data_IF_348907338925
#
_entry.id   IF_348907338925
#
_cell.length_a   1.000
_cell.length_b   1.000
_cell.length_c   1.000
_cell.angle_alpha   90.00
_cell.angle_beta   90.00
_cell.angle_gamma   90.00
#
_symmetry.space_group_name_H-M   'P 1'
#
loop_
_entity.id
_entity.type
_entity.pdbx_description
1 polymer ?
#
# COMPACT_ATOMS: atom_id res chain seq x y z
N UNK A 1 16.46 -3.06 12.41
CA UNK A 1 15.12 -2.47 12.11
C UNK A 1 13.98 -3.04 11.42
N UNK A 2 13.25 -4.00 10.84
CA UNK A 2 12.52 -4.73 9.88
C UNK A 2 12.04 -3.47 8.98
N UNK A 3 12.51 -3.08 7.67
CA UNK A 3 12.15 -2.74 6.59
C UNK A 3 10.13 -3.07 6.40
N UNK A 4 10.12 -1.44 6.53
CA UNK A 4 8.03 -1.32 6.62
C UNK A 4 8.06 -0.65 5.51
N UNK A 5 6.75 -1.11 5.12
CA UNK A 5 6.43 -0.86 4.01
C UNK A 5 5.38 0.62 3.68
N UNK A 6 5.40 1.66 3.00
CA UNK A 6 4.56 2.71 2.86
C UNK A 6 3.32 2.49 2.44
N UNK A 7 1.72 2.77 2.92
CA UNK A 7 0.77 2.53 2.56
C UNK A 7 0.38 2.93 1.29
N UNK A 8 0.00 2.79 0.38
CA UNK A 8 -0.62 3.71 -0.94
C UNK A 8 -2.10 3.52 -1.29
N UNK A 9 -2.68 4.17 -1.99
CA UNK A 9 -4.06 3.73 -2.62
C UNK A 9 -4.14 2.42 -2.73
N UNK A 10 -5.68 1.76 -2.17
CA UNK A 10 -6.09 0.58 -2.94
C UNK A 10 -5.35 -0.54 -1.90
N UNK A 11 -4.57 -0.11 -0.56
CA UNK A 11 -3.80 -0.55 0.30
C UNK A 11 -5.61 -1.12 1.49
N UNK A 12 -5.23 -2.50 1.80
CA UNK A 12 -6.37 -3.50 2.42
C UNK A 12 -6.27 -3.39 3.80
N UNK A 13 -7.34 -2.89 4.24
CA UNK A 13 -8.26 -3.16 5.60
C UNK A 13 -8.60 -3.88 6.42
N UNK A 14 -8.85 -4.07 7.67
CA UNK A 14 -9.97 -5.11 8.25
C UNK A 14 -10.24 -4.53 9.69
N UNK A 15 -11.85 -4.76 9.98
CA UNK A 15 -11.77 -4.20 11.39
C UNK A 15 -11.61 -5.34 12.63
N UNK A 16 -10.96 -5.77 13.66
CA UNK A 16 -11.13 -6.44 13.94
C UNK A 16 -12.46 -7.03 15.08
N UNK A 17 -13.06 -6.10 15.04
CA UNK A 17 -14.82 -6.51 15.59
C UNK A 17 -15.74 -6.37 14.86
N UNK A 18 -15.18 -6.53 12.97
CA UNK A 18 -16.30 -7.50 12.83
C UNK A 18 -16.90 -9.27 13.05
N UNK A 19 -17.89 -8.79 12.37
CA UNK A 19 -18.43 -10.41 12.73
C UNK A 19 -18.12 -11.53 12.40
N UNK A 20 -17.74 -10.92 10.46
CA UNK A 20 -17.12 -11.84 9.44
C UNK A 20 -15.84 -11.30 9.09
N UNK A 21 -14.58 -12.06 9.98
CA UNK A 21 -13.12 -11.68 9.68
C UNK A 21 -12.80 -11.57 8.01
N UNK A 22 -13.76 -12.15 7.78
CA UNK A 22 -12.95 -12.00 5.93
C UNK A 22 -13.60 -10.95 5.32
N UNK A 23 -14.62 -9.80 5.84
CA UNK A 23 -15.10 -8.52 5.64
C UNK A 23 -13.55 -7.77 5.21
N UNK A 24 -12.97 -7.33 4.33
CA UNK A 24 -12.24 -6.12 4.10
C UNK A 24 -12.13 -5.41 3.54
N UNK A 25 -12.00 -3.53 3.48
CA UNK A 25 -12.29 -2.78 2.54
C UNK A 25 -10.77 -2.49 2.27
N UNK A 26 -10.91 -0.81 1.42
CA UNK A 26 -9.54 -0.74 0.92
C UNK A 26 -9.63 1.14 0.74
N UNK A 27 -8.44 1.30 1.01
CA UNK A 27 -8.15 2.75 1.38
C UNK A 27 -8.32 3.18 0.11
N UNK A 28 -8.81 4.68 0.30
CA UNK A 28 -8.88 5.65 -0.86
C UNK A 28 -8.98 7.08 -0.23
N UNK A 29 -7.18 7.23 -1.03
CA UNK A 29 -6.76 8.53 -0.23
C UNK A 29 -7.40 9.71 -1.39
N UNK A 30 -7.80 10.48 -0.37
CA UNK A 30 -8.93 11.48 -0.39
C UNK A 30 -8.42 12.99 -0.43
N UNK A 31 -6.99 13.36 0.84
CA UNK A 31 -6.41 14.36 0.78
C UNK A 31 -5.32 15.00 -0.07
N UNK A 32 -5.08 14.45 -1.02
CA UNK A 32 -4.30 15.00 -2.04
C UNK A 32 -3.99 14.16 -3.22
N UNK A 33 -3.90 14.71 -4.17
CA UNK A 33 -3.54 14.06 -5.27
C UNK A 33 -2.21 14.33 -5.77
N UNK A 34 -1.06 14.64 -4.97
CA UNK A 34 0.70 14.73 -5.09
C UNK A 34 1.31 14.02 -5.02
N UNK A 35 1.38 13.51 -4.15
CA UNK A 35 2.70 12.73 -2.97
C UNK A 35 1.76 10.97 -4.14
N UNK A 36 3.29 10.21 -4.33
CA UNK A 36 2.97 9.14 -4.66
C UNK A 36 3.96 8.28 -4.17
N UNK A 37 3.84 6.62 -4.28
CA UNK A 37 5.12 5.89 -3.91
C UNK A 37 5.34 4.51 -4.94
N UNK A 38 6.48 4.32 -5.03
CA UNK A 38 6.79 3.16 -6.10
C UNK A 38 6.05 3.13 -7.62
N UNK A 39 5.85 4.31 -7.92
CA UNK A 39 5.32 4.54 -8.97
C UNK A 39 6.52 5.46 -10.18
N UNK A 40 6.47 4.62 -11.22
CA UNK A 40 8.10 5.27 -12.42
C UNK A 40 6.86 6.16 -13.44
N UNK A 41 5.43 6.13 -13.37
CA UNK A 41 5.00 7.35 -14.08
C UNK A 41 3.82 8.45 -12.94
N UNK A 42 3.86 7.99 -11.71
CA UNK A 42 3.62 9.05 -10.63
C UNK A 42 1.91 9.28 -10.84
N UNK A 43 1.11 8.22 -11.03
CA UNK A 43 -0.11 8.58 -11.39
C UNK A 43 -1.15 7.20 -10.57
N UNK A 44 -0.94 6.57 -10.11
CA UNK A 44 -1.91 5.36 -9.73
C UNK A 44 -1.35 5.10 -8.12
N UNK A 45 -0.19 4.79 -7.24
CA UNK A 45 0.19 4.89 -5.94
C UNK A 45 0.12 6.05 -5.41
N UNK A 46 -0.87 6.81 -4.87
CA UNK A 46 -1.23 7.86 -3.95
C UNK A 46 -0.78 7.54 -2.57
N UNK A 47 0.05 8.30 -2.08
CA UNK A 47 0.75 7.86 -0.79
C UNK A 47 -0.77 7.66 0.31
N UNK A 48 -0.82 6.88 1.32
CA UNK A 48 -2.05 7.15 2.39
C UNK A 48 -1.21 7.95 3.54
N UNK A 49 -2.13 9.11 3.95
CA UNK A 49 -1.83 9.54 5.73
C UNK A 49 -2.72 9.80 6.24
N UNK A 50 -2.21 10.11 7.72
CA UNK A 50 -3.04 9.99 8.56
C UNK A 50 -4.18 11.48 8.15
N UNK A 51 -4.20 11.76 7.48
CA UNK A 51 -5.77 12.76 6.63
C UNK A 51 -6.77 11.83 5.93
N UNK A 52 -6.60 10.59 6.15
CA UNK A 52 -7.38 9.97 5.63
C UNK A 52 -8.28 9.09 6.15
N UNK A 53 -9.25 10.27 6.65
CA UNK A 53 -10.19 10.30 8.13
C UNK A 53 -11.88 10.48 7.32
N UNK A 54 -12.77 10.41 8.12
CA UNK A 54 -13.99 10.28 7.67
C UNK A 54 -14.18 8.22 6.83
N UNK A 55 -15.12 9.22 6.01
CA UNK A 55 -15.78 7.51 5.04
C UNK A 55 -14.59 7.60 3.63
N UNK A 56 -13.50 7.48 4.18
CA UNK A 56 -12.30 7.52 2.91
C UNK A 56 -12.19 5.79 2.28
N UNK A 57 -12.86 5.13 2.52
CA UNK A 57 -13.04 3.29 2.19
C UNK A 57 -13.69 3.51 1.19
N UNK A 58 -13.21 2.53 0.14
CA UNK A 58 -14.28 2.26 -0.93
C UNK A 58 -15.65 1.60 -0.38
N UNK A 59 -15.62 0.62 0.65
CA UNK A 59 -17.07 0.27 0.80
C UNK A 59 -17.49 0.94 1.88
N UNK A 60 -17.00 1.55 2.71
CA UNK A 60 -17.24 1.90 4.43
C UNK A 60 -17.57 0.86 5.25
N UNK A 61 -17.43 -0.36 5.13
CA UNK A 61 -18.21 -1.28 5.72
C UNK A 61 -16.95 -2.38 6.33
N UNK A 62 -17.39 -3.07 6.71
CA UNK A 62 -16.48 -4.08 7.63
C UNK A 62 -17.82 -5.25 7.95
N UNK A 63 -19.02 -5.46 7.23
CA UNK A 63 -19.75 -6.51 7.56
C UNK A 63 -20.38 -5.65 9.28
N UNK A 64 -20.87 -6.82 9.62
CA UNK A 64 -21.50 -6.33 10.74
C UNK A 64 -20.42 -6.02 11.64
N UNK A 65 -20.95 -5.47 12.83
CA UNK A 65 -19.74 -4.56 14.20
C UNK A 65 -20.26 -5.67 15.36
N UNK A 66 -19.56 -6.17 16.01
CA UNK A 66 -19.51 -7.11 17.19
C UNK A 66 -19.67 -5.80 18.62
N UNK A 67 -19.27 -4.72 18.07
CA UNK A 67 -19.41 -3.54 19.41
C UNK A 67 -20.93 -2.44 19.41
N UNK A 68 -21.83 -3.60 18.50
CA UNK A 68 -23.15 -2.65 18.05
C UNK A 68 -24.20 -3.63 18.49
N UNK A 69 -24.50 -4.47 19.35
CA UNK A 69 -25.06 -5.54 19.57
C UNK A 69 -26.69 -4.90 19.28
N UNK A 70 -27.52 -5.60 18.33
CA UNK A 70 -29.07 -5.20 18.51
C UNK A 70 -30.00 -6.45 18.38
N UNK A 71 -30.50 -6.96 19.67
CA UNK A 71 -31.13 -8.16 19.75
C UNK A 71 -30.28 -9.27 20.11
N UNK A 72 -30.74 -10.20 19.31
CA UNK A 72 -29.89 -11.20 18.84
C UNK A 72 -28.62 -11.10 17.87
N UNK A 73 -28.47 -10.11 17.32
CA UNK A 73 -27.59 -10.08 15.81
C UNK A 73 -27.06 -8.64 16.57
N UNK A 74 -26.22 -8.39 15.29
CA UNK A 74 -25.21 -7.11 15.23
C UNK A 74 -25.40 -6.17 14.35
N UNK A 75 -25.58 -4.43 14.52
CA UNK A 75 -25.62 -3.78 13.70
C UNK A 75 -24.63 -4.07 12.24
N UNK A 76 -25.01 -3.46 11.32
CA UNK A 76 -24.18 -2.97 10.25
C UNK A 76 -23.13 -1.89 10.58
N UNK A 77 -21.68 -2.15 10.28
CA UNK A 77 -20.70 -1.44 10.36
C UNK A 77 -20.43 -0.31 9.27
N UNK A 78 -20.55 0.62 9.97
CA UNK A 78 -20.12 2.60 9.64
C UNK A 78 -18.54 2.70 9.79
N UNK A 79 -18.08 2.26 8.56
CA UNK A 79 -16.32 2.41 8.48
C UNK A 79 -16.27 3.91 9.04
N UNK A 80 -16.03 4.63 9.64
CA UNK A 80 -16.11 6.06 9.66
C UNK A 80 -14.38 6.62 10.84
N UNK A 81 -13.44 6.49 10.10
CA UNK A 81 -12.42 6.72 11.05
C UNK A 81 -12.42 7.67 11.62
N UNK A 82 -11.73 7.68 12.46
CA UNK A 82 -11.44 9.28 13.32
C UNK A 82 -10.12 9.81 13.43
N UNK A 83 -8.88 8.62 13.48
CA UNK A 83 -7.75 8.86 13.42
C UNK A 83 -6.79 7.80 13.56
N UNK A 84 -5.55 8.19 13.38
CA UNK A 84 -4.93 6.87 12.26
C UNK A 84 -3.23 7.10 13.81
N UNK A 85 -3.02 6.10 14.14
CA UNK A 85 -1.71 5.86 14.96
C UNK A 85 -0.81 5.01 14.28
N UNK A 86 0.85 4.82 14.80
CA UNK A 86 1.47 4.77 14.28
C UNK A 86 2.13 5.32 13.16
N UNK A 87 1.80 6.81 12.62
CA UNK A 87 2.21 6.51 11.05
C UNK A 87 3.66 7.15 11.29
N UNK A 88 4.36 7.43 9.92
CA UNK A 88 6.10 7.48 9.81
C UNK A 88 6.40 9.04 10.36
N UNK A 89 6.54 9.15 11.07
CA UNK A 89 6.89 10.56 12.32
C UNK A 89 8.34 11.42 11.71
N UNK A 90 9.02 10.84 11.33
CA UNK A 90 9.55 11.75 10.31
C UNK A 90 10.18 12.35 9.29
N UNK A 91 8.89 12.60 8.74
CA UNK A 91 8.09 13.29 7.88
C UNK A 91 6.43 13.12 7.09
N UNK A 92 6.53 15.20 7.49
CA UNK A 92 4.98 15.54 7.74
C UNK A 92 4.31 16.25 5.96
N UNK A 93 3.73 16.02 5.48
CA UNK A 93 3.23 16.30 4.28
C UNK A 93 2.82 18.19 4.57
N UNK A 94 2.97 18.54 3.10
CA UNK A 94 2.22 20.13 3.47
C UNK A 94 0.74 20.18 3.32
N UNK A 95 0.21 18.87 3.46
CA UNK A 95 -1.22 19.19 3.92
C UNK A 95 -1.33 18.47 5.32
N UNK A 96 -0.33 18.47 6.10
CA UNK A 96 -0.33 17.99 7.48
C UNK A 96 -0.78 17.10 7.68
N UNK A 97 -0.82 16.09 6.64
CA UNK A 97 -0.46 14.46 7.08
C UNK A 97 0.74 13.93 7.51
N UNK A 98 0.81 12.95 8.10
CA UNK A 98 2.54 11.83 8.08
C UNK A 98 1.48 10.61 7.32
N UNK A 99 2.62 9.98 6.58
CA UNK A 99 2.56 8.96 5.86
C UNK A 99 2.06 7.64 7.02
N UNK A 100 1.63 6.90 6.44
CA UNK A 100 0.75 5.48 7.09
C UNK A 100 1.99 4.58 6.45
N UNK A 101 2.24 3.43 7.66
CA UNK A 101 2.63 2.27 7.42
C UNK A 101 1.78 1.42 7.94
N UNK A 102 2.48 -0.16 6.85
CA UNK A 102 2.04 -1.06 7.56
C UNK A 102 1.17 -1.64 8.57
N UNK A 103 1.92 -0.62 9.57
CA UNK A 103 1.25 -1.11 11.26
C UNK A 103 0.78 0.17 11.84
N UNK A 104 0.37 1.08 11.15
CA UNK A 104 -0.22 2.34 11.41
C UNK A 104 -1.78 1.37 11.68
N UNK A 105 -2.96 2.13 12.52
CA UNK A 105 -3.80 1.49 12.89
C UNK A 105 -5.24 3.00 12.53
N UNK A 106 -6.07 2.28 12.41
CA UNK A 106 -7.38 2.81 12.52
C UNK A 106 -8.47 3.02 13.65
N UNK A 107 -8.89 4.20 14.10
CA UNK A 107 -9.83 4.57 14.75
C UNK A 107 -11.17 4.85 14.38
N UNK A 108 -12.35 3.92 14.93
CA UNK A 108 -13.77 4.75 14.57
C UNK A 108 -14.36 4.50 15.95
N UNK A 109 -15.55 6.04 16.06
CA UNK A 109 -16.55 5.86 17.35
C UNK A 109 -16.81 4.43 17.70
N UNK A 110 -17.04 3.26 17.15
CA UNK A 110 -17.98 2.74 17.54
C UNK A 110 -16.36 1.39 18.17
N UNK A 111 -15.44 0.97 18.03
CA UNK A 111 -14.62 0.03 17.83
C UNK A 111 -13.56 0.51 19.06
N UNK A 112 -13.65 2.05 19.01
CA UNK A 112 -12.28 2.24 19.55
C UNK A 112 -11.02 2.72 19.43
N UNK A 113 -9.87 2.95 20.12
CA UNK A 113 -8.73 3.13 19.57
C UNK A 113 -8.22 1.84 19.05
N UNK A 114 -7.28 2.55 17.85
CA UNK A 114 -6.44 1.27 17.26
C UNK A 114 -7.55 -0.13 16.61
N UNK A 115 -8.61 -0.02 16.20
CA UNK A 115 -9.70 -1.10 15.87
C UNK A 115 -9.40 -1.76 14.66
N UNK A 116 -9.13 -0.93 13.49
CA UNK A 116 -9.11 -1.02 12.17
C UNK A 116 -7.16 -1.19 12.35
N UNK A 117 -7.09 -2.41 10.96
CA UNK A 117 -6.00 -3.09 10.94
C UNK A 117 -5.57 -3.18 9.01
N UNK A 118 -4.41 -2.38 8.72
CA UNK A 118 -3.89 -2.52 7.51
C UNK A 118 -3.37 -4.02 7.35
N UNK A 119 -3.73 -4.86 6.20
CA UNK A 119 -3.42 -6.31 6.04
C UNK A 119 -2.67 -6.60 4.61
N UNK A 120 -2.65 -5.66 4.01
CA UNK A 120 -2.18 -5.45 2.53
C UNK A 120 -1.57 -3.66 2.44
N UNK A 121 -0.45 -3.65 2.20
CA UNK A 121 -0.26 -2.21 2.15
C UNK A 121 -0.11 -1.23 0.43
N UNK A 122 -0.97 -2.06 -0.05
CA UNK A 122 -1.03 -2.36 -1.20
C UNK A 122 -0.16 -1.79 -2.51
N UNK A 123 0.94 -1.77 -1.91
CA UNK A 123 2.44 -1.59 -3.00
C UNK A 123 2.41 -2.59 -4.05
N UNK A 124 2.28 -3.22 -5.06
CA UNK A 124 2.46 -4.04 -6.14
C UNK A 124 3.86 -3.72 -6.62
N UNK A 125 4.99 -4.72 -5.96
CA UNK A 125 6.05 -5.09 -6.60
C UNK A 125 5.91 -4.87 -7.68
N UNK A 126 5.78 -3.70 -8.86
CA UNK A 126 6.60 -3.71 -10.56
C UNK A 126 8.20 -4.21 -10.08
N UNK A 127 8.72 -5.11 -10.98
CA UNK A 127 9.84 -5.44 -11.24
C UNK A 127 10.10 -4.13 -12.14
N UNK A 128 10.51 -3.24 -11.92
CA UNK A 128 11.61 -2.33 -12.61
C UNK A 128 12.87 -2.75 -13.49
N UNK A 129 12.86 -2.72 -14.33
CA UNK A 129 14.40 -3.27 -15.35
C UNK A 129 15.49 -3.08 -14.64
N UNK A 130 15.36 -2.34 -13.66
CA UNK A 130 16.49 -2.68 -12.85
C UNK A 130 16.82 -2.84 -11.59
N UNK A 131 15.60 -3.55 -11.30
CA UNK A 131 15.98 -5.17 -10.24
C UNK A 131 16.51 -6.01 -11.44
N UNK A 132 16.37 -6.34 -12.27
CA UNK A 132 16.93 -7.44 -13.27
C UNK A 132 18.02 -7.72 -13.23
N UNK A 133 18.91 -5.93 -13.03
CA UNK A 133 20.59 -6.38 -13.25
C UNK A 133 21.00 -6.11 -12.06
N UNK A 134 20.40 -6.54 -10.37
CA UNK A 134 20.99 -6.73 -9.40
C UNK A 134 20.42 -8.77 -8.66
N UNK A 135 19.71 -8.97 -9.93
CA UNK A 135 19.11 -10.57 -8.97
C UNK A 135 20.16 -11.48 -9.59
N UNK A 136 20.35 -11.99 -8.86
CA UNK A 136 21.63 -13.18 -9.14
C UNK A 136 20.44 -14.49 -10.35
N UNK A 137 21.47 -14.83 -11.13
CA UNK A 137 20.66 -15.83 -12.57
C UNK A 137 19.93 -17.19 -12.22
N UNK A 138 20.21 -17.51 -11.14
CA UNK A 138 19.08 -18.36 -11.03
C UNK A 138 18.10 -18.42 -10.41
N UNK A 139 17.50 -17.19 -9.60
CA UNK A 139 16.17 -16.81 -9.59
C UNK A 139 15.25 -16.51 -10.76
N UNK A 140 15.81 -15.65 -11.84
CA UNK A 140 15.05 -15.52 -13.32
C UNK A 140 14.88 -16.83 -13.87
N UNK A 141 15.21 -18.02 -13.90
CA UNK A 141 15.29 -18.89 -14.64
C UNK A 141 13.65 -20.03 -14.09
N UNK A 142 13.68 -19.36 -12.23
CA UNK A 142 12.07 -20.05 -12.20
C UNK A 142 10.83 -18.84 -12.31
N UNK A 143 10.75 -18.03 -12.13
CA UNK A 143 9.70 -17.05 -12.79
C UNK A 143 9.30 -17.07 -14.10
N UNK A 144 9.93 -17.20 -15.60
CA UNK A 144 9.77 -17.26 -16.43
C UNK A 144 10.78 -17.92 -17.36
N UNK A 145 10.53 -19.66 -17.52
CA UNK A 145 11.77 -20.52 -18.19
C UNK A 145 11.74 -20.63 -19.41
N UNK A 146 10.93 -19.54 -20.21
CA UNK A 146 10.50 -19.42 -21.79
C UNK A 146 11.90 -18.26 -22.24
N UNK A 147 12.25 -17.27 -21.20
CA UNK A 147 12.82 -16.30 -21.77
C UNK A 147 14.72 -16.47 -21.28
N UNK A 148 15.23 -16.46 -22.75
CA UNK A 148 16.37 -16.64 -22.40
C UNK A 148 17.35 -15.28 -22.30
N UNK A 149 18.02 -15.35 -21.10
CA UNK A 149 18.21 -14.37 -20.82
C UNK A 149 19.79 -13.81 -20.68
N UNK A 150 20.19 -15.03 -21.61
CA UNK A 150 21.97 -14.63 -22.45
C UNK A 150 21.89 -13.18 -23.11
N UNK A 151 21.10 -12.75 -24.07
CA UNK A 151 21.11 -11.75 -24.78
C UNK A 151 20.81 -10.27 -24.27
N UNK A 152 20.54 -10.56 -22.46
CA UNK A 152 20.55 -8.79 -21.72
C UNK A 152 21.86 -8.88 -21.13
N UNK A 153 22.65 -9.91 -21.21
CA UNK A 153 24.33 -9.45 -20.39
C UNK A 153 25.33 -9.20 -21.81
N UNK A 154 24.89 -9.24 -22.98
CA UNK A 154 25.93 -9.12 -24.17
C UNK A 154 25.81 -7.53 -24.29
N UNK A 155 27.12 -6.83 -23.53
CA UNK A 155 27.61 -4.96 -23.51
C UNK A 155 27.38 -5.27 -24.95
N UNK A 156 26.51 -3.82 -25.94
CA UNK A 156 26.52 -4.06 -27.07
C UNK A 156 28.04 -3.08 -27.05
N UNK A 157 28.91 -3.31 -27.92
CA UNK A 157 30.07 -2.69 -28.47
C UNK A 157 30.52 -1.62 -28.93
N UNK A 158 30.41 -0.81 -28.27
CA UNK A 158 30.27 0.91 -28.17
C UNK A 158 31.50 1.08 -29.93
N UNK A 159 30.97 1.47 -31.25
CA UNK A 159 31.74 1.57 -32.42
C UNK A 159 32.59 2.45 -32.34
N UNK A 160 33.72 2.98 -31.77
CA UNK A 160 34.40 4.14 -31.73
C UNK A 160 34.85 4.31 -32.84
N UNK A 161 34.13 5.49 -33.48
CA UNK A 161 34.09 5.70 -35.18
C UNK A 161 35.66 5.61 -35.66
N UNK A 162 36.53 5.79 -36.87
CA UNK A 162 37.71 5.69 -36.89
C UNK A 162 37.75 6.94 -37.26
N UNK A 163 38.78 7.96 -36.76
CA UNK A 163 38.83 8.90 -37.25
C UNK A 163 40.29 8.92 -37.93
N UNK A 164 40.67 9.47 -39.35
CA UNK A 164 41.44 9.70 -40.24
C UNK A 164 41.57 11.57 -40.37
N UNK A 165 43.25 11.33 -40.12
CA UNK A 165 43.36 12.82 -40.67
C UNK A 165 44.96 12.15 -40.99
#
# INVERSE_FOLDING_TARGET
MSEKHFVVQGATCKCKFSEDPSKTDKIKVKSHKKHFANDKEGSEKLLATTKEIQQTLEKNTFGNCKKQPVGSSFAPCMAVITKWSKPYDKVTLSNDGQILLEDSKGTCPMGGPDCIEITDHGQTAEPAEQNFKNTEPMVHNLVNPMVDVKDMYTEEAKHEGIITN
#
